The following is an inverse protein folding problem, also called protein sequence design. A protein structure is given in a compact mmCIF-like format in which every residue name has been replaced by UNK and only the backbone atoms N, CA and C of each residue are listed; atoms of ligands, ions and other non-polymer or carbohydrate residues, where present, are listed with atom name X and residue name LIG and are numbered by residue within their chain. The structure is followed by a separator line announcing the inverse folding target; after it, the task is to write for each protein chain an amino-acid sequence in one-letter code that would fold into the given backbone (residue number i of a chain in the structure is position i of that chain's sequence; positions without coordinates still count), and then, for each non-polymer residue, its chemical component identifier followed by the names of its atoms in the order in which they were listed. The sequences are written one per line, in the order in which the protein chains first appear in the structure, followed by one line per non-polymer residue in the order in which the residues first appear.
data_IF_708204057604
#
_entry.id   IF_708204057604
#
_cell.length_a   1.000
_cell.length_b   1.000
_cell.length_c   1.000
_cell.angle_alpha   90.00
_cell.angle_beta   90.00
_cell.angle_gamma   90.00
#
_symmetry.space_group_name_H-M   'P 1'
#
loop_
_entity.id
_entity.type
_entity.pdbx_description
1 polymer ?
#
# COMPACT_ATOMS: atom_id res chain seq x y z
N UNK A 1 -8.84 -25.90 6.89
CA UNK A 1 -9.27 -25.44 5.46
C UNK A 1 -8.46 -27.01 4.62
N UNK A 2 -9.03 -27.12 3.46
CA UNK A 2 -8.41 -28.62 3.10
C UNK A 2 -7.36 -28.23 2.30
N UNK A 3 -6.13 -28.37 2.41
CA UNK A 3 -5.33 -28.44 1.26
C UNK A 3 -5.32 -28.46 -0.13
N UNK A 4 -5.86 -29.08 -0.51
CA UNK A 4 -6.99 -29.78 -1.91
C UNK A 4 -7.57 -27.87 -2.32
N UNK A 5 -7.39 -27.30 -1.28
CA UNK A 5 -8.16 -25.42 -1.96
C UNK A 5 -7.56 -24.44 -2.08
N UNK A 6 -6.42 -24.49 -0.99
CA UNK A 6 -4.64 -23.91 -0.58
C UNK A 6 -4.58 -23.40 -2.25
N UNK A 7 -3.43 -24.58 -3.09
CA UNK A 7 -2.87 -24.82 -3.92
C UNK A 7 -3.28 -23.55 -4.67
N UNK A 8 -4.69 -24.36 -5.44
CA UNK A 8 -5.39 -23.87 -6.19
C UNK A 8 -5.63 -22.40 -6.30
N UNK A 9 -6.17 -21.81 -5.49
CA UNK A 9 -6.23 -20.78 -5.00
C UNK A 9 -4.64 -19.67 -4.59
N UNK A 10 -3.79 -20.37 -4.40
CA UNK A 10 -2.21 -19.55 -4.38
C UNK A 10 -1.79 -19.68 -5.89
N UNK A 11 -1.81 -20.84 -6.68
CA UNK A 11 -1.54 -20.78 -8.07
C UNK A 11 -2.68 -19.71 -8.87
N UNK A 12 -3.59 -19.29 -8.57
CA UNK A 12 -4.05 -18.55 -9.50
C UNK A 12 -3.34 -17.02 -9.34
N UNK A 13 -3.19 -16.52 -7.65
CA UNK A 13 -2.84 -15.60 -7.46
C UNK A 13 -1.23 -15.37 -8.13
N UNK A 14 -0.41 -16.12 -8.20
CA UNK A 14 1.18 -16.30 -8.53
C UNK A 14 1.18 -16.61 -10.01
N UNK A 15 0.12 -16.92 -11.05
CA UNK A 15 -0.22 -17.13 -12.33
C UNK A 15 -0.10 -15.51 -12.47
N UNK A 16 -1.54 -14.65 -11.56
CA UNK A 16 -2.26 -13.34 -12.14
C UNK A 16 -0.40 -12.13 -12.08
N UNK A 17 0.19 -12.59 -10.40
CA UNK A 17 1.36 -11.90 -10.50
C UNK A 17 2.24 -11.93 -11.48
N UNK A 18 2.68 -13.10 -12.04
CA UNK A 18 3.74 -13.47 -12.74
C UNK A 18 2.84 -13.20 -14.18
N UNK A 19 2.16 -13.55 -14.40
CA UNK A 19 1.68 -12.68 -15.90
C UNK A 19 1.61 -10.78 -15.75
N UNK A 20 1.30 -10.59 -14.89
CA UNK A 20 1.47 -8.87 -14.55
C UNK A 20 3.05 -8.56 -14.76
N UNK A 21 3.89 -9.15 -13.85
CA UNK A 21 5.22 -8.77 -14.08
C UNK A 21 5.71 -9.63 -15.24
N UNK A 22 5.63 -10.38 -15.97
CA UNK A 22 5.94 -10.41 -17.51
C UNK A 22 5.35 -9.59 -18.44
N UNK A 23 4.48 -9.29 -18.67
CA UNK A 23 3.96 -8.40 -19.88
C UNK A 23 4.74 -6.51 -19.09
N UNK A 24 4.40 -6.53 -18.27
CA UNK A 24 5.30 -5.16 -17.60
C UNK A 24 7.09 -5.19 -17.80
N UNK A 25 7.87 -6.20 -17.85
CA UNK A 25 9.07 -6.62 -18.13
C UNK A 25 9.36 -6.47 -19.60
N UNK A 26 8.07 -7.16 -20.25
CA UNK A 26 8.31 -7.01 -21.59
C UNK A 26 8.26 -5.63 -22.30
N UNK A 27 7.31 -5.36 -21.57
CA UNK A 27 6.89 -3.14 -22.10
C UNK A 27 8.45 -2.87 -21.45
N UNK A 28 8.59 -2.84 -20.46
CA UNK A 28 9.88 -2.29 -20.16
C UNK A 28 11.48 -2.27 -20.86
N UNK A 29 11.55 -3.49 -21.00
CA UNK A 29 12.63 -4.20 -22.57
C UNK A 29 12.27 -3.58 -23.78
N UNK A 30 11.20 -3.40 -23.60
CA UNK A 30 10.69 -3.05 -25.37
C UNK A 30 11.10 -1.12 -25.77
N UNK A 31 10.73 -0.64 -24.42
CA UNK A 31 10.64 0.57 -24.44
C UNK A 31 11.33 1.85 -23.63
N UNK A 32 11.91 1.06 -22.75
CA UNK A 32 12.88 1.75 -21.49
C UNK A 32 14.21 1.46 -22.18
N UNK A 33 14.91 2.95 -22.26
CA UNK A 33 16.07 3.20 -22.43
C UNK A 33 17.19 2.27 -21.49
N UNK A 34 18.23 1.90 -21.91
CA UNK A 34 19.21 0.65 -21.45
C UNK A 34 19.72 1.17 -19.74
N UNK A 35 19.87 2.84 -20.03
CA UNK A 35 20.52 3.31 -18.83
C UNK A 35 19.47 3.41 -17.51
N UNK A 36 17.91 4.14 -18.24
CA UNK A 36 17.40 4.07 -17.39
C UNK A 36 16.48 2.90 -16.92
N UNK A 37 16.79 1.98 -17.51
CA UNK A 37 16.36 0.56 -17.24
C UNK A 37 17.46 -0.16 -15.29
N UNK A 38 18.59 -0.19 -16.37
CA UNK A 38 19.70 -0.38 -15.20
C UNK A 38 19.86 0.41 -14.11
N UNK A 39 19.19 1.59 -14.12
CA UNK A 39 18.94 2.64 -12.78
C UNK A 39 17.57 2.23 -12.03
N UNK A 40 16.76 2.27 -12.76
CA UNK A 40 15.33 1.54 -12.35
C UNK A 40 16.25 -0.25 -11.42
N UNK A 41 16.66 -0.37 -11.98
CA UNK A 41 17.23 -2.14 -11.44
C UNK A 41 18.02 -1.92 -9.96
N UNK A 42 18.58 -0.84 -10.24
CA UNK A 42 19.63 -0.72 -8.97
C UNK A 42 18.70 0.00 -7.91
N UNK A 43 18.12 1.20 -8.08
CA UNK A 43 17.66 2.21 -7.40
C UNK A 43 16.01 1.89 -6.82
N UNK A 44 15.17 1.33 -7.84
CA UNK A 44 13.91 1.27 -8.02
C UNK A 44 13.41 2.45 -8.19
N UNK A 45 11.76 2.09 -8.53
CA UNK A 45 10.85 3.30 -9.54
C UNK A 45 10.72 4.73 -8.45
N UNK A 46 10.79 4.42 -7.42
CA UNK A 46 10.85 6.03 -6.77
C UNK A 46 12.08 6.67 -6.82
N UNK A 47 12.92 6.07 -7.02
CA UNK A 47 14.10 6.80 -7.37
C UNK A 47 14.49 7.40 -8.39
N UNK A 48 13.80 6.83 -9.74
CA UNK A 48 13.47 7.64 -10.66
C UNK A 48 12.89 9.21 -10.42
N UNK A 49 11.68 9.25 -9.44
CA UNK A 49 11.07 10.41 -9.48
C UNK A 49 12.12 11.56 -9.20
N UNK A 50 13.04 11.60 -8.49
CA UNK A 50 14.19 12.69 -8.06
C UNK A 50 14.52 13.10 -9.64
N UNK A 51 14.98 12.28 -10.60
CA UNK A 51 15.64 12.65 -11.73
C UNK A 51 14.79 12.52 -13.16
N UNK A 52 13.75 11.64 -13.27
CA UNK A 52 13.33 11.79 -14.18
C UNK A 52 11.16 11.40 -13.97
N UNK A 53 11.02 12.31 -13.13
CA UNK A 53 9.54 12.57 -12.69
C UNK A 53 8.70 12.12 -13.28
N UNK A 54 8.66 12.61 -15.08
CA UNK A 54 7.55 12.27 -15.66
C UNK A 54 7.74 10.39 -16.29
N UNK A 55 8.90 10.22 -16.38
CA UNK A 55 8.97 8.78 -16.94
C UNK A 55 8.67 7.98 -15.51
N UNK A 56 8.97 8.15 -13.92
CA UNK A 56 8.47 7.35 -13.11
C UNK A 56 6.83 6.94 -13.18
N UNK A 57 6.14 8.62 -13.73
CA UNK A 57 4.58 8.22 -13.45
C UNK A 57 4.01 7.56 -14.96
N UNK A 58 5.18 7.63 -15.61
CA UNK A 58 4.29 6.90 -17.21
C UNK A 58 4.54 5.23 -16.81
N UNK A 59 5.77 4.53 -16.04
CA UNK A 59 6.35 3.51 -15.57
C UNK A 59 5.33 3.28 -14.80
N UNK A 60 4.30 3.95 -13.48
CA UNK A 60 3.54 3.75 -12.49
C UNK A 60 2.28 3.59 -13.25
N UNK A 61 1.75 4.46 -14.30
CA UNK A 61 0.70 3.76 -15.17
C UNK A 61 0.68 3.41 -16.05
N UNK A 62 2.10 2.59 -16.66
CA UNK A 62 1.69 1.57 -17.00
C UNK A 62 1.91 0.01 -15.98
N UNK A 63 2.47 -0.05 -14.99
CA UNK A 63 2.14 -0.86 -14.11
C UNK A 63 0.77 -1.48 -13.69
N UNK A 64 0.28 0.16 -13.30
CA UNK A 64 -1.43 0.05 -13.12
C UNK A 64 -2.12 -1.00 -14.10
N UNK A 65 -2.08 -0.28 -15.68
CA UNK A 65 -2.58 -0.77 -16.59
C UNK A 65 -2.56 -2.16 -16.87
N UNK A 66 -1.54 -2.83 -16.67
CA UNK A 66 -1.12 -4.31 -16.57
C UNK A 66 -1.67 -4.97 -15.87
N UNK A 67 -1.74 -4.49 -14.30
CA UNK A 67 -2.39 -4.84 -13.39
C UNK A 67 -3.64 -5.05 -13.24
N UNK A 68 -4.40 -3.89 -14.05
CA UNK A 68 -5.90 -3.82 -14.13
C UNK A 68 -6.36 -4.92 -15.42
N UNK A 69 -5.47 -5.00 -16.48
CA UNK A 69 -5.76 -5.92 -17.56
C UNK A 69 -5.32 -7.60 -17.12
N UNK A 70 -4.71 -7.37 -16.03
CA UNK A 70 -4.54 -9.14 -15.42
C UNK A 70 -5.70 -9.36 -14.41
N UNK A 71 -5.95 -8.11 -14.01
CA UNK A 71 -7.58 -8.66 -13.01
C UNK A 71 -8.65 -8.59 -13.95
N UNK A 72 -8.72 -7.99 -15.17
CA UNK A 72 -10.14 -8.04 -15.91
C UNK A 72 -9.64 -9.52 -16.44
N UNK A 73 -8.64 -10.01 -17.16
CA UNK A 73 -8.15 -11.78 -17.81
C UNK A 73 -8.56 -12.30 -16.89
N UNK A 74 -7.98 -13.00 -15.66
CA UNK A 74 -8.37 -13.28 -14.25
C UNK A 74 -10.13 -13.76 -14.11
N UNK A 75 -10.79 -12.59 -13.77
CA UNK A 75 -11.82 -12.49 -13.33
C UNK A 75 -12.62 -12.65 -14.38
N UNK A 76 -12.55 -12.60 -15.69
CA UNK A 76 -13.19 -13.24 -16.99
C UNK A 76 -13.30 -14.56 -16.93
N UNK A 77 -12.25 -15.18 -16.60
CA UNK A 77 -11.43 -16.77 -17.05
C UNK A 77 -11.45 -17.63 -16.34
N UNK A 78 -11.17 -17.37 -15.12
CA UNK A 78 -11.06 -18.29 -14.07
C UNK A 78 -11.94 -17.83 -12.91
N UNK A 79 -12.20 -16.75 -12.21
CA UNK A 79 -12.96 -15.89 -11.05
C UNK A 79 -14.00 -15.34 -11.52
N UNK A 80 -15.19 -16.06 -12.29
CA UNK A 80 -16.28 -15.34 -12.73
C UNK A 80 -17.36 -14.80 -11.94
N UNK A 81 -17.25 -15.29 -10.91
CA UNK A 81 -18.03 -14.91 -9.69
C UNK A 81 -17.52 -13.88 -8.61
N UNK A 82 -16.05 -13.40 -9.05
CA UNK A 82 -16.03 -12.20 -7.97
C UNK A 82 -16.66 -11.11 -8.98
N UNK A 83 -17.55 -10.48 -7.73
CA UNK A 83 -18.81 -9.30 -7.84
C UNK A 83 -17.85 -8.01 -7.81
N UNK A 84 -18.18 -6.94 -8.56
CA UNK A 84 -17.70 -5.45 -8.24
C UNK A 84 -16.47 -5.29 -6.95
N UNK A 85 -15.89 -4.82 -8.31
CA UNK A 85 -14.19 -3.94 -7.41
C UNK A 85 -15.07 -2.19 -6.92
N UNK A 86 -16.06 -2.06 -7.84
CA UNK A 86 -16.72 -0.66 -7.50
C UNK A 86 -17.82 -0.60 -6.72
N UNK A 87 -18.29 0.07 -5.52
CA UNK A 87 -19.68 0.53 -5.24
C UNK A 87 -20.36 0.83 -6.15
N UNK A 88 -21.51 1.01 -5.48
CA UNK A 88 -22.82 1.42 -6.71
C UNK A 88 -22.53 2.81 -6.47
N UNK A 89 -22.16 3.02 -7.48
CA UNK A 89 -21.84 4.53 -8.12
C UNK A 89 -20.43 5.39 -7.35
N UNK A 90 -20.37 6.34 -8.25
CA UNK A 90 -18.83 7.16 -7.91
C UNK A 90 -18.65 8.09 -6.94
N UNK A 91 -20.27 8.55 -6.37
CA UNK A 91 -20.02 9.41 -4.75
C UNK A 91 -19.72 8.39 -3.49
N UNK A 92 -20.63 7.06 -3.78
CA UNK A 92 -20.03 6.26 -2.68
C UNK A 92 -18.56 5.96 -2.77
N UNK A 93 -18.02 5.98 -4.03
CA UNK A 93 -16.29 5.79 -4.08
C UNK A 93 -15.77 6.84 -3.64
N UNK A 94 -15.99 8.14 -4.22
CA UNK A 94 -15.29 9.23 -3.66
C UNK A 94 -15.71 9.15 -1.92
N UNK A 95 -16.82 8.90 -1.20
CA UNK A 95 -17.00 9.06 0.18
C UNK A 95 -16.15 7.99 0.92
N UNK A 96 -15.76 6.94 0.29
CA UNK A 96 -15.55 5.92 1.23
C UNK A 96 -13.61 6.25 0.93
N UNK A 97 -13.31 6.42 -0.36
CA UNK A 97 -12.17 7.06 -0.56
C UNK A 97 -11.30 8.21 0.86
N UNK A 98 -12.07 9.30 0.66
CA UNK A 98 -12.21 10.72 1.75
C UNK A 98 -12.23 10.02 3.42
N UNK A 99 -12.38 8.92 3.44
CA UNK A 99 -12.71 8.65 5.11
C UNK A 99 -11.74 8.01 4.91
N UNK A 100 -11.05 6.88 4.03
CA UNK A 100 -9.89 6.36 4.31
C UNK A 100 -8.52 7.41 4.35
N UNK A 101 -8.35 8.45 3.69
CA UNK A 101 -7.67 9.57 3.66
C UNK A 101 -7.47 10.59 4.76
N UNK A 102 -9.12 10.42 5.24
CA UNK A 102 -9.04 10.85 6.60
C UNK A 102 -8.43 10.55 7.92
N UNK A 103 -8.55 9.01 7.79
CA UNK A 103 -7.65 7.96 8.67
C UNK A 103 -6.29 8.48 8.72
N UNK A 104 -5.69 7.88 7.46
CA UNK A 104 -4.26 8.42 7.00
C UNK A 104 -4.02 9.87 7.57
N UNK A 105 -4.67 10.63 7.27
CA UNK A 105 -4.17 12.05 7.81
C UNK A 105 -4.06 12.47 9.31
N UNK A 106 -4.83 11.68 10.05
CA UNK A 106 -4.91 11.83 11.54
C UNK A 106 -3.94 10.98 12.16
N UNK A 107 -3.47 9.78 11.38
CA UNK A 107 -2.50 9.30 11.90
C UNK A 107 -1.09 10.06 11.43
N UNK A 108 -1.04 10.25 10.20
CA UNK A 108 0.26 11.11 10.04
C UNK A 108 0.81 12.57 10.94
N UNK A 109 -0.59 13.19 11.06
CA UNK A 109 -0.31 14.83 12.03
C UNK A 109 -0.53 13.71 13.43
N UNK A 110 -0.67 12.46 14.18
CA UNK A 110 -0.08 12.23 14.99
C UNK A 110 0.90 11.82 15.20
N UNK A 111 1.81 11.12 14.35
CA UNK A 111 3.13 11.27 14.75
C UNK A 111 3.74 12.50 13.93
N UNK A 112 3.57 13.18 13.66
CA UNK A 112 3.99 14.43 13.25
C UNK A 112 3.63 15.15 14.92
N UNK A 113 2.87 15.63 15.43
CA UNK A 113 2.87 16.14 16.90
C UNK A 113 3.45 15.47 17.49
N UNK A 114 3.33 14.05 18.05
CA UNK A 114 4.04 13.38 18.40
C UNK A 114 5.74 13.56 18.72
N UNK A 115 6.58 13.50 17.27
CA UNK A 115 7.75 13.68 17.26
C UNK A 115 8.13 14.70 17.11
N UNK A 116 7.13 16.01 17.55
CA UNK A 116 7.53 17.34 17.51
C UNK A 116 7.56 17.76 19.11
N UNK A 117 6.25 17.20 19.74
CA UNK A 117 6.17 17.31 21.22
C UNK A 117 7.28 16.55 22.36
N UNK A 118 8.02 15.27 21.54
CA UNK A 118 9.02 15.13 22.88
C UNK A 118 10.59 15.27 21.82
N UNK A 119 10.45 15.66 20.96
CA UNK A 119 11.46 16.56 20.87
C UNK A 119 12.77 15.84 20.18
N UNK A 120 12.12 14.35 19.15
CA UNK A 120 12.57 13.51 18.56
C UNK A 120 12.98 14.26 16.52
N UNK A 121 12.06 15.06 16.35
CA UNK A 121 12.69 15.85 14.94
C UNK A 121 12.37 17.35 15.42
N UNK A 122 13.12 17.69 14.55
CA UNK A 122 12.53 19.23 13.99
C UNK A 122 12.28 19.23 12.12
N UNK A 123 11.67 20.23 11.96
CA UNK A 123 11.52 20.62 10.61
C UNK A 123 11.96 21.78 10.27
N UNK A 124 12.82 21.64 8.88
CA UNK A 124 12.88 22.74 8.11
C UNK A 124 11.87 22.34 7.08
N UNK A 125 11.58 24.34 6.03
CA UNK A 125 10.80 24.05 5.03
C UNK A 125 11.41 23.92 3.78
N UNK A 126 11.33 23.10 2.85
CA UNK A 126 12.41 22.86 1.36
C UNK A 126 11.46 23.65 0.50
N UNK A 127 11.74 24.78 0.03
CA UNK A 127 11.53 25.67 -1.05
C UNK A 127 11.09 24.85 -2.18
N UNK A 128 11.90 23.49 -2.20
CA UNK A 128 11.69 22.86 -4.04
C UNK A 128 10.69 22.32 -3.81
N UNK A 129 10.11 21.72 -2.36
CA UNK A 129 9.22 20.33 -2.29
C UNK A 129 7.98 20.56 -3.08
N UNK A 130 7.63 22.20 -3.05
CA UNK A 130 6.38 23.13 -3.79
C UNK A 130 6.14 22.42 -5.33
N UNK A 131 7.65 22.89 -6.00
CA UNK A 131 7.66 22.57 -7.39
C UNK A 131 7.05 21.23 -8.02
N UNK A 132 7.06 19.79 -7.31
CA UNK A 132 7.15 18.48 -7.53
C UNK A 132 6.06 17.70 -7.04
N UNK A 133 5.54 18.79 -5.75
CA UNK A 133 4.48 18.17 -5.02
C UNK A 133 3.27 17.68 -5.97
N UNK A 134 2.71 18.12 -7.63
CA UNK A 134 1.29 17.75 -7.80
C UNK A 134 1.46 15.90 -9.06
N UNK A 135 3.06 16.16 -8.61
CA UNK A 135 4.02 15.28 -9.70
C UNK A 135 3.74 13.61 -8.32
N UNK A 136 4.62 14.07 -7.80
CA UNK A 136 4.26 12.83 -6.61
C UNK A 136 2.98 12.55 -6.04
N UNK A 137 2.16 13.45 -5.63
CA UNK A 137 0.77 13.07 -5.37
C UNK A 137 0.17 12.73 -6.92
N UNK A 138 0.27 12.53 -7.83
CA UNK A 138 -0.24 11.74 -9.37
C UNK A 138 0.79 10.66 -8.80
N UNK A 139 1.86 10.21 -8.48
CA UNK A 139 2.22 9.32 -8.70
C UNK A 139 2.23 8.26 -7.47
N UNK A 140 1.88 8.91 -6.09
CA UNK A 140 1.82 8.19 -5.01
C UNK A 140 -0.09 7.71 -5.23
N UNK A 141 -0.91 8.59 -5.46
CA UNK A 141 -2.37 7.73 -6.33
C UNK A 141 -2.31 7.08 -6.97
N UNK A 142 -1.24 6.48 -8.02
CA UNK A 142 -1.48 5.68 -8.89
C UNK A 142 -0.74 4.28 -8.35
N UNK A 143 0.32 4.59 -7.37
CA UNK A 143 1.33 3.45 -6.66
C UNK A 143 -0.16 2.79 -5.49
N UNK A 144 -0.96 3.72 -5.11
CA UNK A 144 -2.09 3.23 -3.90
C UNK A 144 -2.85 2.13 -4.92
N UNK A 145 -3.46 2.68 -5.89
CA UNK A 145 -4.55 2.57 -6.61
C UNK A 145 -4.16 0.79 -7.51
N UNK A 146 -2.19 0.69 -7.81
CA UNK A 146 -2.13 -0.25 -8.24
C UNK A 146 -2.01 -1.54 -7.04
N UNK A 147 -1.84 -1.10 -5.96
CA UNK A 147 -1.33 -2.10 -4.91
C UNK A 147 -2.73 -2.53 -4.07
N UNK A 148 -3.37 -1.39 -4.15
CA UNK A 148 -5.14 -2.00 -3.50
C UNK A 148 -5.62 -2.57 -4.47
N UNK A 149 -5.39 -2.22 -5.93
CA UNK A 149 -6.55 -3.48 -6.90
C UNK A 149 -5.53 -5.35 -6.86
N UNK A 150 -4.20 -5.18 -6.65
CA UNK A 150 -3.37 -6.02 -6.48
C UNK A 150 -3.75 -7.02 -5.67
N UNK A 151 -4.07 -6.75 -4.27
CA UNK A 151 -4.24 -7.03 -2.98
C UNK A 151 -5.03 -7.00 -2.44
N UNK A 152 -6.12 -5.88 -2.17
CA UNK A 152 -7.55 -6.05 -1.51
C UNK A 152 -8.12 -6.59 -2.93
N UNK A 153 -8.63 -6.18 -4.34
CA UNK A 153 -9.01 -5.93 -5.29
C UNK A 153 -9.20 -7.42 -5.63
N UNK A 154 -7.74 -7.97 -5.79
CA UNK A 154 -8.33 -9.66 -6.46
C UNK A 154 -7.60 -10.74 -5.36
N UNK A 155 -6.35 -10.40 -4.84
CA UNK A 155 -6.13 -11.32 -3.54
C UNK A 155 -6.60 -11.73 -2.58
N UNK A 156 -7.34 -10.70 -1.31
CA UNK A 156 -7.50 -10.64 -0.59
C UNK A 156 -9.07 -11.17 -0.93
N UNK A 157 -9.77 -10.80 -1.43
CA UNK A 157 -11.24 -10.83 -1.65
C UNK A 157 -11.03 -12.31 -2.42
N UNK A 158 -10.28 -12.92 -3.35
CA UNK A 158 -9.89 -14.42 -3.81
C UNK A 158 -10.33 -15.22 -2.89
N UNK A 159 -9.46 -14.55 -1.48
CA UNK A 159 -9.67 -15.69 -0.27
C UNK A 159 -10.30 -15.24 0.58
N UNK A 160 -10.79 -14.59 0.42
CA UNK A 160 -12.21 -13.99 1.73
C UNK A 160 -13.64 -14.90 0.97
N UNK A 161 -13.63 -14.80 -0.29
CA UNK A 161 -14.64 -15.73 -1.03
C UNK A 161 -14.48 -17.94 -0.64
N UNK A 162 -13.50 -17.52 -0.23
CA UNK A 162 -12.47 -19.63 -0.54
C UNK A 162 -12.34 -19.71 1.45
N UNK A 163 -12.43 -19.04 2.25
CA UNK A 163 -12.27 -19.26 3.09
C UNK A 163 -12.61 -18.23 4.44
N UNK A 164 -12.64 -18.70 5.78
CA UNK A 164 -12.76 -17.32 6.88
C UNK A 164 -12.06 -16.44 6.91
N UNK A 165 -12.81 -15.00 6.75
CA UNK A 165 -12.27 -13.81 6.36
C UNK A 165 -10.95 -13.02 6.94
N UNK A 166 -10.91 -13.66 8.59
CA UNK A 166 -9.80 -13.46 9.29
C UNK A 166 -9.01 -14.45 8.92
N UNK A 167 -8.82 -15.41 8.22
CA UNK A 167 -8.03 -16.45 7.54
C UNK A 167 -7.39 -16.05 6.63
N UNK A 168 -8.40 -15.71 5.72
CA UNK A 168 -7.95 -14.62 4.17
C UNK A 168 -7.31 -13.42 4.49
N UNK A 169 -7.49 -12.62 5.53
CA UNK A 169 -6.26 -11.47 6.27
C UNK A 169 -5.60 -11.84 6.52
N UNK A 170 -4.78 -12.72 7.20
CA UNK A 170 -3.58 -12.95 7.50
C UNK A 170 -3.30 -13.41 6.29
N UNK A 171 -3.54 -14.94 5.82
CA UNK A 171 -2.70 -15.07 4.59
C UNK A 171 -2.27 -14.55 3.58
N UNK A 172 -3.41 -13.00 2.95
CA UNK A 172 -2.82 -12.23 2.13
C UNK A 172 -1.61 -11.54 3.22
N UNK A 173 -1.86 -10.90 3.87
CA UNK A 173 -1.02 -9.73 4.92
C UNK A 173 0.47 -10.97 4.74
N UNK A 174 0.76 -12.24 4.94
CA UNK A 174 2.00 -12.64 4.81
C UNK A 174 2.12 -12.61 2.96
N UNK A 175 1.18 -12.88 2.44
CA UNK A 175 1.92 -13.15 0.89
C UNK A 175 2.25 -11.81 0.50
N UNK A 176 1.65 -10.71 0.81
CA UNK A 176 1.80 -9.13 0.76
C UNK A 176 3.01 -8.76 0.95
N UNK A 177 3.80 -9.22 2.50
CA UNK A 177 4.70 -9.13 2.74
C UNK A 177 6.11 -9.37 1.69
N UNK A 178 5.71 -10.56 1.18
CA UNK A 178 7.12 -10.99 0.35
C UNK A 178 7.24 -10.09 -0.85
N UNK A 179 6.08 -9.17 -1.29
CA UNK A 179 6.61 -8.54 -2.35
C UNK A 179 6.82 -6.90 -1.83
N UNK A 180 7.06 -6.47 -0.67
CA UNK A 180 6.76 -5.00 0.17
C UNK A 180 8.38 -5.19 0.12
N UNK A 181 8.85 -4.17 -0.58
CA UNK A 181 10.68 -3.31 0.29
C UNK A 181 10.52 -3.10 1.01
N UNK A 182 11.61 -3.87 1.91
CA UNK A 182 11.93 -3.47 3.33
C UNK A 182 13.46 -2.40 2.84
N UNK A 183 12.90 -1.24 3.14
CA UNK A 183 13.85 -0.25 3.70
C UNK A 183 15.67 -0.71 4.44
N UNK A 184 16.12 -0.03 4.04
CA UNK A 184 17.39 0.01 4.81
C UNK A 184 17.36 0.14 6.27
N UNK A 185 18.00 -0.64 7.46
CA UNK A 185 17.63 0.12 8.96
C UNK A 185 16.86 -0.99 9.52
N UNK A 186 15.84 -0.84 10.47
CA UNK A 186 15.81 -1.66 11.42
C UNK A 186 14.88 -2.53 10.67
N UNK A 187 15.28 -3.64 10.21
CA UNK A 187 13.99 -4.88 9.18
C UNK A 187 12.84 -5.36 9.92
N UNK A 188 13.37 -5.67 11.37
CA UNK A 188 12.38 -6.18 12.42
C UNK A 188 10.96 -5.22 12.32
N UNK A 189 11.53 -4.21 13.05
CA UNK A 189 10.62 -2.87 12.71
C UNK A 189 9.90 -2.60 11.76
N UNK A 190 10.21 -2.33 10.22
CA UNK A 190 10.24 -1.94 9.27
C UNK A 190 8.82 -2.87 8.85
N UNK A 191 10.02 -4.78 9.17
CA UNK A 191 8.40 -5.98 8.28
C UNK A 191 7.32 -5.57 9.57
N UNK A 192 7.83 -5.53 11.13
CA UNK A 192 6.44 -5.31 11.91
C UNK A 192 5.03 -4.36 11.12
N UNK A 193 5.63 -3.19 10.87
CA UNK A 193 4.67 -2.10 10.90
C UNK A 193 4.40 -2.23 8.89
N UNK A 194 4.97 -2.76 8.08
CA UNK A 194 4.34 -3.26 6.82
C UNK A 194 3.47 -4.24 7.27
N UNK A 195 3.48 -5.17 7.82
CA UNK A 195 2.69 -5.75 8.15
C UNK A 195 1.01 -5.25 9.21
N UNK A 196 1.51 -4.67 9.68
CA UNK A 196 0.16 -3.76 10.79
C UNK A 196 -0.25 -3.39 9.30
N UNK A 197 0.39 -2.47 8.29
CA UNK A 197 -0.64 -1.43 7.62
C UNK A 197 -1.09 -2.46 6.65
N UNK A 198 -0.91 -3.76 5.76
CA UNK A 198 -1.32 -4.31 5.45
C UNK A 198 -2.62 -5.28 6.09
N UNK A 199 -3.00 -5.35 7.35
CA UNK A 199 -3.61 -5.48 8.39
C UNK A 199 -4.87 -4.48 8.15
N UNK A 200 -3.88 -3.14 8.64
CA UNK A 200 -5.47 -2.16 8.54
C UNK A 200 -5.99 -1.70 7.10
N UNK A 201 -4.59 -1.88 6.30
CA UNK A 201 -5.91 -1.67 4.79
C UNK A 201 -6.48 -2.76 4.46
N UNK A 202 -6.38 -4.70 4.86
CA UNK A 202 -7.32 -5.45 4.75
C UNK A 202 -8.51 -5.23 5.14
N UNK A 203 -8.57 -4.91 7.10
CA UNK A 203 -9.76 -4.55 7.83
C UNK A 203 -10.44 -3.67 7.15
N UNK A 204 -9.85 -2.47 6.49
CA UNK A 204 -10.69 -0.95 6.42
C UNK A 204 -11.52 -1.88 4.71
N UNK A 205 -10.60 -2.75 3.63
CA UNK A 205 -11.67 -3.31 2.79
C UNK A 205 -12.45 -4.36 3.14
N UNK A 206 -12.28 -5.03 4.36
CA UNK A 206 -13.10 -5.95 4.33
C UNK A 206 -14.65 -5.51 5.22
N UNK A 207 -14.52 -4.45 5.65
CA UNK A 207 -15.61 -3.32 5.69
C UNK A 207 -16.06 -2.67 4.89
N UNK A 208 -15.70 -2.02 4.36
CA UNK A 208 -16.29 -1.49 3.15
C UNK A 208 -16.89 -2.48 1.74
N UNK A 209 -16.07 -3.49 1.78
CA UNK A 209 -16.00 -4.68 0.59
C UNK A 209 -15.98 -3.55 -0.55
N UNK A 210 -14.78 -2.53 -0.30
CA UNK A 210 -14.13 -1.59 -1.67
C UNK A 210 -13.07 -1.39 -1.38
N UNK A 211 -12.41 -1.13 -2.48
CA UNK A 211 -11.13 -0.71 -2.48
C UNK A 211 -10.69 0.72 -1.75
N UNK A 212 -11.42 1.71 -2.41
CA UNK A 212 -11.93 2.87 -2.51
C UNK A 212 -11.11 3.52 -1.33
N UNK A 213 -11.53 2.84 -0.03
CA UNK A 213 -11.25 3.86 1.40
C UNK A 213 -9.73 3.01 1.50
N UNK A 214 -9.39 2.01 1.10
CA UNK A 214 -7.87 1.42 1.46
C UNK A 214 -7.31 2.25 0.61
N UNK A 215 -7.67 2.69 -0.73
CA UNK A 215 -6.81 3.14 -1.62
C UNK A 215 -6.51 4.97 -1.17
N UNK A 216 -7.64 5.35 -0.96
CA UNK A 216 -7.67 7.01 0.64
C UNK A 216 -6.47 6.68 1.70
N UNK A 217 -6.91 5.43 2.47
CA UNK A 217 -5.91 5.47 3.45
C UNK A 217 -4.48 5.45 3.06
N UNK A 218 -3.96 4.39 1.93
CA UNK A 218 -2.77 4.13 1.22
C UNK A 218 -2.06 5.57 0.67
N UNK A 219 -2.93 5.83 0.04
CA UNK A 219 -2.55 7.43 -0.55
C UNK A 219 -1.70 8.76 0.43
N UNK A 220 -2.48 8.76 1.51
CA UNK A 220 -2.73 9.76 2.37
C UNK A 220 -1.50 9.45 3.38
N UNK A 221 -1.59 8.22 3.84
CA UNK A 221 -0.26 7.86 4.38
C UNK A 221 0.73 7.98 3.86
N UNK A 222 1.46 7.61 2.56
CA UNK A 222 2.64 7.93 1.70
C UNK A 222 2.61 9.56 0.92
N UNK A 223 1.53 10.09 1.29
CA UNK A 223 1.59 11.72 0.25
C UNK A 223 2.30 12.58 1.37
N UNK A 224 1.30 12.29 2.78
CA UNK A 224 1.93 12.74 4.15
C UNK A 224 3.32 12.87 4.63
N UNK A 225 3.49 11.46 4.81
CA UNK A 225 4.80 10.77 4.76
C UNK A 225 6.42 11.01 3.86
N UNK A 226 5.67 11.29 2.78
CA UNK A 226 7.06 11.67 1.78
C UNK A 226 6.88 12.91 1.21
N UNK A 227 5.47 13.06 0.80
CA UNK A 227 5.36 14.63 0.13
C UNK A 227 5.49 16.28 1.22
N UNK A 228 4.75 15.68 2.38
CA UNK A 228 4.59 16.77 3.29
C UNK A 228 5.88 16.73 4.22
N UNK A 229 6.10 15.34 5.00
CA UNK A 229 6.84 15.39 6.13
C UNK A 229 8.46 14.99 6.05
N UNK A 230 8.56 14.35 4.40
CA UNK A 230 10.22 14.40 3.74
C UNK A 230 10.52 13.27 4.34
N UNK A 231 9.82 12.15 4.42
CA UNK A 231 10.48 10.59 5.01
C UNK A 231 10.65 9.98 4.05
N UNK A 232 11.45 9.09 4.30
CA UNK A 232 11.86 8.11 2.96
C UNK A 232 10.55 7.26 2.73
N UNK A 233 10.22 6.62 1.49
CA UNK A 233 9.21 5.86 1.01
C UNK A 233 9.39 4.65 0.70
N UNK A 234 10.10 3.86 1.38
CA UNK A 234 10.27 2.28 1.19
C UNK A 234 11.93 2.67 0.76
N UNK A 235 12.51 2.21 -0.56
CA UNK A 235 14.36 2.72 -0.50
C UNK A 235 14.02 4.27 -1.34
N UNK A 236 13.50 4.71 -1.64
CA UNK A 236 13.30 5.89 -2.15
C UNK A 236 13.09 6.97 -1.24
N UNK A 237 14.18 8.44 -1.55
CA UNK A 237 14.51 9.23 -0.93
C UNK A 237 13.22 10.32 -1.95
N UNK A 238 12.81 11.09 -0.61
CA UNK A 238 11.65 11.97 -1.30
C UNK A 238 11.75 13.19 -0.68
N UNK A 239 12.17 14.46 -1.79
CA UNK A 239 12.13 15.96 -1.57
C UNK A 239 10.70 16.30 -1.24
N UNK A 240 10.30 15.99 -0.15
CA UNK A 240 9.00 16.39 0.50
C UNK A 240 8.79 18.04 0.78
N UNK A 241 7.79 18.01 1.38
CA UNK A 241 7.57 19.74 1.91
C UNK A 241 8.55 20.56 3.14
N UNK A 242 8.03 19.50 3.89
CA UNK A 242 9.58 19.35 4.93
C UNK A 242 11.14 18.54 4.85
N UNK A 243 12.08 18.93 5.54
CA UNK A 243 13.04 18.46 5.73
C UNK A 243 13.11 18.11 7.31
N UNK A 244 12.76 16.65 7.43
CA UNK A 244 12.82 16.38 9.05
C UNK A 244 14.87 16.29 9.71
N UNK A 245 15.24 16.77 10.19
CA UNK A 245 15.84 17.15 11.49
C UNK A 245 15.89 15.96 12.52
N UNK A 246 16.42 14.94 12.61
CA UNK A 246 16.60 14.33 14.14
C UNK A 246 17.79 15.49 15.04
N UNK A 247 16.91 14.97 16.34
CA UNK A 247 17.37 15.42 17.29
C UNK A 247 18.04 14.79 18.36
N UNK A 248 19.51 14.21 18.05
CA UNK A 248 20.04 12.77 18.83
C UNK A 248 19.27 11.68 18.99
N UNK A 249 17.99 11.29 18.88
CA UNK A 249 17.49 10.19 18.90
C UNK A 249 18.10 8.95 18.32
N UNK A 250 17.69 7.80 18.49
CA UNK A 250 17.60 6.99 17.51
C UNK A 250 16.86 6.26 16.35
N UNK A 251 17.02 6.22 15.27
CA UNK A 251 16.31 6.13 14.46
C UNK A 251 15.30 4.99 13.79
N UNK A 252 15.21 4.11 15.20
CA UNK A 252 14.07 3.15 15.51
C UNK A 252 13.04 3.92 16.33
N UNK A 253 13.46 4.77 16.55
CA UNK A 253 12.41 6.44 17.36
C UNK A 253 11.86 6.64 16.57
N UNK A 254 12.28 7.63 15.67
CA UNK A 254 12.20 8.74 14.98
C UNK A 254 11.46 8.21 13.24
N UNK A 255 12.30 7.02 12.48
CA UNK A 255 11.95 6.33 11.15
C UNK A 255 13.02 7.36 10.26
N UNK A 256 13.88 8.15 10.75
CA UNK A 256 14.30 9.13 9.69
C UNK A 256 14.87 8.40 8.85
N UNK A 257 16.05 6.94 9.10
CA UNK A 257 16.94 6.58 7.96
C UNK A 257 16.28 5.91 7.38
N UNK A 258 14.90 5.52 7.45
CA UNK A 258 14.18 4.37 7.25
C UNK A 258 12.53 4.41 6.47
N UNK A 259 12.05 5.42 7.22
CA UNK A 259 10.90 6.33 6.97
C UNK A 259 9.79 5.85 7.95
N UNK A 260 8.70 6.03 8.00
CA UNK A 260 8.11 5.95 9.30
C UNK A 260 7.67 4.26 9.43
N UNK A 261 7.65 3.82 8.43
CA UNK A 261 8.01 2.13 8.86
C UNK A 261 9.28 1.53 9.74
N UNK A 262 9.60 2.56 9.54
CA UNK A 262 11.31 2.12 11.03
C UNK A 262 10.52 2.73 11.87
N UNK A 263 10.12 3.22 12.79
CA UNK A 263 9.46 3.64 13.82
C UNK A 263 8.36 3.37 14.71
N UNK A 264 8.55 2.90 16.16
CA UNK A 264 8.21 2.44 17.14
C UNK A 264 6.75 3.20 17.38
N UNK A 265 6.87 4.34 16.92
CA UNK A 265 5.81 5.24 17.04
C UNK A 265 4.81 5.28 16.21
N UNK A 266 5.08 4.65 14.98
CA UNK A 266 4.61 4.05 13.68
C UNK A 266 3.73 2.87 14.20
N UNK A 267 4.92 1.89 15.05
CA UNK A 267 3.90 0.54 15.50
C UNK A 267 3.10 1.03 16.35
N UNK A 268 2.90 1.49 17.15
CA UNK A 268 1.83 2.08 18.58
C UNK A 268 0.67 3.29 17.26
N UNK A 269 0.80 3.85 16.80
CA UNK A 269 -0.53 4.23 15.86
C UNK A 269 -0.92 2.90 15.09
N UNK A 270 -0.51 2.42 14.50
CA UNK A 270 -0.85 1.71 13.34
C UNK A 270 -1.95 0.41 14.41
N UNK A 271 -1.43 0.18 16.11
CA UNK A 271 -1.92 -0.91 16.58
C UNK A 271 -3.32 0.14 17.33
N UNK A 272 -3.01 1.51 17.31
CA UNK A 272 -4.40 1.87 17.99
C UNK A 272 -5.19 2.11 16.69
N UNK A 273 -4.99 2.30 15.84
CA UNK A 273 -5.77 2.68 14.74
C UNK A 273 -6.12 1.27 14.44
N UNK A 274 -5.79 0.18 13.99
CA UNK A 274 -6.33 -1.28 13.93
C UNK A 274 -7.48 -1.46 14.98
N UNK A 275 -6.83 -1.59 16.46
CA UNK A 275 -7.96 -1.71 17.67
C UNK A 275 -9.26 -0.49 17.27
N UNK A 276 -9.12 0.92 17.07
CA UNK A 276 -10.14 2.10 16.83
C UNK A 276 -11.39 1.11 15.64
N UNK A 277 -10.34 1.47 14.33
CA UNK A 277 -11.19 0.44 12.75
C UNK A 277 -12.11 -0.80 13.24
N UNK A 278 -10.96 -1.62 14.39
CA UNK A 278 -11.88 -3.20 14.65
C UNK A 278 -13.23 -2.99 15.48
N UNK A 279 -13.16 -2.16 16.29
CA UNK A 279 -14.34 -1.44 17.44
C UNK A 279 -15.35 -0.86 16.85
N UNK A 280 -14.97 0.14 16.20
CA UNK A 280 -15.82 0.89 15.66
C UNK A 280 -16.59 0.20 14.02
N UNK A 281 -16.06 -0.09 13.47
CA UNK A 281 -16.19 -0.87 12.35
C UNK A 281 -16.72 -2.00 11.80
N UNK A 282 -16.14 -2.60 12.88
CA UNK A 282 -16.80 -4.27 13.42
C UNK A 282 -16.47 -5.19 11.51
N UNK A 283 -15.65 -5.25 11.15
CA UNK A 283 -15.61 -6.08 10.08
C UNK A 283 -15.87 -6.98 10.07
N UNK A 284 -16.79 -7.77 9.29
CA UNK A 284 -17.11 -9.36 9.05
C UNK A 284 -15.92 -10.28 8.86
N UNK A 285 -15.34 -10.73 9.89
CA UNK A 285 -14.82 -11.32 9.82
C UNK A 285 -14.44 -12.80 9.84
N UNK A 286 -16.07 -13.30 10.17
CA UNK A 286 -16.50 -14.68 10.19
C UNK A 286 -17.35 -15.10 9.09
N UNK A 287 -17.38 -16.27 8.38
CA UNK A 287 -18.30 -16.46 7.84
C UNK A 287 -19.79 -16.85 8.10
N UNK A 288 -20.86 -16.20 7.70
CA UNK A 288 -22.56 -16.40 8.62
C UNK A 288 -22.35 -18.11 8.14
N UNK A 289 -22.69 -18.67 9.70
CA UNK A 289 -23.28 -20.29 9.85
C UNK A 289 -23.53 -20.91 8.48
N UNK A 290 -24.64 -19.88 7.77
CA UNK A 290 -25.33 -20.73 6.44
C UNK A 290 -24.38 -21.49 5.26
N UNK A 291 -23.05 -20.34 5.44
CA UNK A 291 -22.14 -20.78 3.81
C UNK A 291 -21.13 -22.06 4.61
N UNK A 292 -21.00 -22.13 5.93
CA UNK A 292 -20.58 -23.00 6.09
C UNK A 292 -21.11 -24.73 6.03
N UNK A 293 -22.17 -25.02 5.65
CA UNK A 293 -22.98 -25.99 5.37
C UNK A 293 -22.70 -26.47 4.06
N UNK A 294 -22.43 -25.73 3.30
CA UNK A 294 -22.76 -25.47 1.58
C UNK A 294 -21.13 -25.62 0.85
N UNK A 295 -20.16 -25.35 1.57
CA UNK A 295 -18.91 -25.97 1.62
C UNK A 295 -17.82 -26.89 1.91
#
# INVERSE_FOLDING_TARGET
MNSDRFLPLASRFFGFVTLAFLILSVLLALFLPWDLFTELRQEGLRSLLTHYPKMAILLQCGALTVAFLAFVFFRKTLDKNMVGLFPDGGRTALRQGLWGAGVGAVMAILLLITCFALGILRFKVNPEGWSILPLYSVFFLLVALEQELLFRGYLLKLFSENMQPWKALLTSTLLISLFQDVGEGSIVLSGINLLLSSILLGLVYLHFKSIWAAVGLHFSLHFLQGLTMGFKVGKGEVHGLLIPVQQGHADWISGIGVGMEGSIITTILYLGTIGWVYFTTKPELVMPKKVEAAA
#
